data_IF_847022312865
#
_entry.id   IF_847022312865
#
_cell.length_a   1.000
_cell.length_b   1.000
_cell.length_c   1.000
_cell.angle_alpha   90.00
_cell.angle_beta   90.00
_cell.angle_gamma   90.00
#
_symmetry.space_group_name_H-M   'P 1'
#
loop_
_entity.id
_entity.type
_entity.pdbx_description
1 polymer ?
#
# COMPACT_ATOMS: atom_id res chain seq x y z
N UNK A 1 -1.63 59.41 34.18
CA UNK A 1 -2.29 58.00 34.12
C UNK A 1 -1.90 57.18 32.52
N UNK A 2 -0.77 56.72 32.69
CA UNK A 2 -0.57 55.99 31.74
C UNK A 2 -1.44 54.65 31.56
N UNK A 3 -1.33 54.49 30.54
CA UNK A 3 -2.08 53.00 30.03
C UNK A 3 -1.09 52.16 29.49
N UNK A 4 -0.68 51.31 31.03
CA UNK A 4 -0.21 50.01 30.50
C UNK A 4 -0.64 49.41 29.37
N UNK A 5 -0.24 49.22 28.11
CA UNK A 5 -0.14 48.27 27.14
C UNK A 5 0.03 46.84 27.31
N UNK A 6 -0.46 46.01 27.95
CA UNK A 6 -0.29 44.46 28.39
C UNK A 6 0.18 44.10 26.57
N UNK A 7 1.31 43.83 26.49
CA UNK A 7 1.60 42.71 24.68
C UNK A 7 0.60 41.62 25.10
N UNK A 8 -0.44 41.58 23.75
CA UNK A 8 -0.76 40.22 23.96
C UNK A 8 -0.14 38.90 23.58
N UNK A 9 -0.47 38.18 24.43
CA UNK A 9 0.23 36.70 24.65
C UNK A 9 0.12 36.41 23.37
N UNK A 10 1.57 36.10 22.58
CA UNK A 10 1.91 35.62 21.47
C UNK A 10 1.39 34.03 21.14
N UNK A 11 0.53 33.42 20.54
CA UNK A 11 -0.11 32.39 20.94
C UNK A 11 0.54 31.27 20.22
N UNK A 12 1.28 30.79 21.05
CA UNK A 12 2.35 29.48 20.60
C UNK A 12 1.50 28.82 19.46
N UNK A 13 2.05 28.16 18.43
CA UNK A 13 1.62 27.84 17.46
C UNK A 13 1.28 25.90 17.99
N UNK A 14 0.33 25.84 18.29
CA UNK A 14 -0.09 24.53 18.64
C UNK A 14 0.73 23.43 17.73
N UNK A 15 1.79 22.95 17.78
CA UNK A 15 2.20 21.93 17.28
C UNK A 15 1.32 20.82 16.69
N UNK A 16 0.39 20.74 16.08
CA UNK A 16 -0.21 19.34 15.49
C UNK A 16 0.12 18.09 15.94
N UNK A 17 0.39 17.46 17.02
CA UNK A 17 0.53 16.27 17.32
C UNK A 17 0.15 15.13 16.04
N UNK A 18 1.07 14.24 15.52
CA UNK A 18 0.62 13.56 14.92
C UNK A 18 -0.35 12.24 15.17
N UNK A 19 -1.67 12.34 15.01
CA UNK A 19 -2.55 11.34 15.21
C UNK A 19 -1.45 10.04 15.69
N UNK A 20 -2.18 9.18 16.92
CA UNK A 20 -1.35 8.04 16.86
C UNK A 20 -1.71 6.74 15.76
N UNK A 21 -2.99 7.00 15.54
CA UNK A 21 -3.39 6.07 14.50
C UNK A 21 -2.75 6.13 13.00
N UNK A 22 -1.88 7.50 12.68
CA UNK A 22 -1.19 7.39 11.71
C UNK A 22 -0.02 6.66 11.50
N UNK A 23 0.96 6.58 13.00
CA UNK A 23 2.22 5.35 13.11
C UNK A 23 1.39 4.04 12.91
N UNK A 24 0.41 3.96 13.99
CA UNK A 24 -0.48 2.67 13.64
C UNK A 24 -0.88 2.09 12.09
N UNK A 25 -1.69 2.50 11.27
CA UNK A 25 -1.21 2.21 10.10
C UNK A 25 -0.62 2.83 8.85
N UNK A 26 0.45 3.65 9.59
CA UNK A 26 1.49 3.81 7.83
C UNK A 26 2.67 2.47 8.55
N UNK A 27 2.79 2.06 9.56
CA UNK A 27 3.54 0.88 9.86
C UNK A 27 3.04 -0.41 9.64
N UNK A 28 1.83 -0.52 10.03
CA UNK A 28 1.17 -1.80 9.42
C UNK A 28 1.09 -1.58 7.91
N UNK A 29 0.94 -1.01 7.32
CA UNK A 29 1.48 -0.82 5.50
C UNK A 29 2.41 -0.97 5.16
N UNK A 30 3.39 -0.15 5.83
CA UNK A 30 4.95 -0.65 5.90
C UNK A 30 5.22 -1.92 5.87
N UNK A 31 4.90 -2.69 6.67
CA UNK A 31 5.03 -4.16 6.88
C UNK A 31 4.32 -5.28 6.20
N UNK A 32 3.31 -4.79 5.22
CA UNK A 32 2.19 -5.60 4.51
C UNK A 32 3.06 -5.17 3.46
N UNK A 33 3.89 -3.88 2.90
CA UNK A 33 3.96 -4.07 1.67
C UNK A 33 5.62 -4.49 1.46
N UNK A 34 6.49 -4.25 2.72
CA UNK A 34 7.70 -5.10 3.02
C UNK A 34 7.56 -6.77 2.97
N UNK A 35 6.44 -7.44 3.10
CA UNK A 35 5.74 -8.81 2.95
C UNK A 35 5.92 -9.25 1.42
N UNK A 36 4.98 -8.19 0.90
CA UNK A 36 4.58 -7.93 -0.56
C UNK A 36 5.60 -7.84 -1.59
N UNK A 37 6.81 -6.62 -1.09
CA UNK A 37 8.22 -6.43 -1.98
C UNK A 37 9.01 -7.95 -1.81
N UNK A 38 8.85 -8.74 -0.69
CA UNK A 38 9.88 -10.36 -0.87
C UNK A 38 8.73 -10.95 -1.80
N UNK A 39 7.60 -11.22 -1.74
CA UNK A 39 6.48 -11.98 -2.32
C UNK A 39 7.18 -11.71 -4.04
N UNK A 40 6.97 -10.45 -4.24
CA UNK A 40 6.99 -10.28 -5.48
C UNK A 40 8.40 -10.66 -6.18
N UNK A 41 9.43 -10.44 -5.30
CA UNK A 41 10.89 -10.40 -5.66
C UNK A 41 11.19 -11.86 -5.89
N UNK A 42 10.85 -12.79 -4.80
CA UNK A 42 10.90 -14.21 -5.14
C UNK A 42 9.74 -14.73 -6.18
N UNK A 43 8.61 -14.35 -6.06
CA UNK A 43 7.66 -15.24 -6.90
C UNK A 43 8.06 -14.98 -8.50
N UNK A 44 8.67 -13.26 -8.73
CA UNK A 44 9.63 -13.04 -10.26
C UNK A 44 11.05 -13.21 -10.49
N UNK A 45 11.40 -13.88 -9.52
CA UNK A 45 13.11 -14.76 -9.95
C UNK A 45 12.33 -16.16 -10.00
N UNK A 46 11.29 -16.53 -9.87
CA UNK A 46 11.06 -18.13 -9.65
C UNK A 46 12.44 -18.52 -8.85
N UNK A 47 12.01 -17.83 -7.48
CA UNK A 47 12.92 -18.49 -6.43
C UNK A 47 12.37 -20.03 -6.02
N UNK A 48 13.75 -20.98 -6.26
CA UNK A 48 12.85 -22.73 -6.28
C UNK A 48 12.43 -23.20 -4.46
N UNK A 49 12.94 -22.67 -3.57
CA UNK A 49 12.80 -22.21 -2.10
C UNK A 49 11.53 -21.59 -1.93
N UNK A 50 11.43 -20.81 -2.59
CA UNK A 50 10.24 -20.18 -1.87
C UNK A 50 8.57 -20.57 -2.70
N UNK A 51 9.11 -20.83 -3.90
CA UNK A 51 8.11 -21.38 -3.95
C UNK A 51 7.60 -22.46 -3.85
N UNK A 52 8.48 -23.70 -3.44
CA UNK A 52 8.47 -24.83 -2.81
C UNK A 52 7.51 -24.72 -1.54
N UNK A 53 8.20 -23.76 -0.73
CA UNK A 53 7.51 -23.20 0.80
C UNK A 53 5.78 -22.67 0.24
N UNK A 54 5.79 -22.14 -0.69
CA UNK A 54 4.54 -21.74 -0.50
C UNK A 54 2.95 -22.45 -1.14
N UNK A 55 3.81 -24.32 -1.40
CA UNK A 55 3.31 -25.41 -2.01
C UNK A 55 2.80 -25.03 -3.41
N UNK A 56 3.54 -24.27 -4.29
CA UNK A 56 3.14 -24.47 -5.83
C UNK A 56 3.46 -25.77 -6.60
N UNK A 57 2.96 -25.84 -7.67
CA UNK A 57 2.77 -27.06 -8.30
C UNK A 57 2.92 -26.45 -9.42
N UNK A 58 3.28 -27.47 -10.93
CA UNK A 58 3.09 -26.83 -12.00
C UNK A 58 2.20 -25.88 -12.43
N UNK A 59 0.62 -25.94 -11.97
CA UNK A 59 0.12 -24.70 -12.95
C UNK A 59 0.56 -23.06 -12.70
N UNK A 60 0.86 -23.81 -10.94
CA UNK A 60 1.27 -22.19 -10.22
C UNK A 60 2.33 -21.48 -10.66
N UNK A 61 3.34 -22.26 -11.03
CA UNK A 61 4.71 -22.05 -11.39
C UNK A 61 4.36 -21.72 -12.74
N UNK A 62 3.61 -22.23 -13.51
CA UNK A 62 3.07 -22.02 -15.22
C UNK A 62 2.87 -20.53 -15.29
N UNK A 63 2.02 -20.33 -13.80
CA UNK A 63 1.52 -18.41 -13.76
C UNK A 63 1.94 -17.68 -13.98
N UNK A 64 3.00 -18.01 -13.06
CA UNK A 64 3.78 -16.89 -12.90
C UNK A 64 5.31 -16.49 -13.87
N UNK A 65 5.40 -17.90 -14.40
CA UNK A 65 6.22 -17.99 -15.51
C UNK A 65 5.98 -17.28 -17.03
N UNK A 66 5.00 -17.62 -17.27
CA UNK A 66 4.18 -16.68 -17.95
C UNK A 66 3.32 -15.68 -17.50
N UNK A 67 4.02 -14.92 -17.09
CA UNK A 67 2.78 -13.77 -16.55
C UNK A 67 3.52 -12.53 -17.37
N UNK A 68 2.41 -11.85 -17.87
CA UNK A 68 1.97 -11.02 -18.88
C UNK A 68 2.67 -9.55 -18.69
N UNK A 69 3.79 -9.46 -19.52
CA UNK A 69 4.04 -8.31 -18.97
C UNK A 69 3.65 -6.93 -18.68
N UNK A 70 2.51 -6.27 -18.80
CA UNK A 70 1.58 -5.31 -18.52
C UNK A 70 1.00 -5.83 -16.70
N UNK A 71 0.79 -6.86 -16.46
CA UNK A 71 0.28 -7.40 -15.31
C UNK A 71 1.78 -6.95 -14.49
N UNK A 72 2.66 -7.55 -15.08
CA UNK A 72 4.00 -7.38 -13.86
C UNK A 72 4.12 -5.77 -13.92
N UNK A 73 4.16 -5.04 -14.95
CA UNK A 73 4.08 -3.68 -14.52
C UNK A 73 3.16 -2.86 -13.30
N UNK A 74 1.84 -3.49 -13.62
CA UNK A 74 0.98 -3.37 -12.54
C UNK A 74 1.13 -3.57 -11.24
N UNK A 75 2.16 -4.83 -11.21
CA UNK A 75 2.12 -5.33 -9.89
C UNK A 75 3.65 -4.83 -9.46
N UNK A 76 4.46 -4.65 -10.20
CA UNK A 76 5.47 -3.46 -9.50
C UNK A 76 4.87 -2.07 -9.01
N UNK A 77 4.17 -1.47 -10.04
CA UNK A 77 3.69 -0.25 -9.34
C UNK A 77 2.55 -0.56 -8.07
N UNK A 78 2.15 -1.24 -7.98
CA UNK A 78 1.54 -1.94 -6.32
C UNK A 78 2.78 -1.60 -5.48
N UNK A 79 3.36 -2.54 -5.53
CA UNK A 79 4.42 -3.39 -4.74
C UNK A 79 4.86 -1.50 -3.98
N UNK A 80 5.67 -1.06 -5.43
CA UNK A 80 6.41 0.37 -5.41
C UNK A 80 5.82 1.58 -4.60
N UNK A 81 4.34 1.66 -5.10
CA UNK A 81 3.77 3.03 -4.76
C UNK A 81 3.44 2.33 -3.08
N UNK A 82 3.20 1.23 -2.54
CA UNK A 82 2.96 0.63 -1.35
C UNK A 82 4.04 1.27 -0.42
N UNK A 83 5.06 0.85 -0.14
CA UNK A 83 6.49 1.02 0.12
C UNK A 83 6.46 2.18 -0.01
N UNK A 84 6.15 3.21 -1.39
CA UNK A 84 6.07 4.71 -1.01
C UNK A 84 5.19 5.36 -0.05
N UNK A 85 4.18 5.00 -0.62
CA UNK A 85 2.48 5.59 0.52
C UNK A 85 2.64 5.63 1.58
N UNK A 86 3.08 4.08 2.15
CA UNK A 86 3.38 4.22 3.23
C UNK A 86 4.87 5.33 4.50
N UNK A 87 5.89 5.10 3.98
CA UNK A 87 6.77 5.95 4.17
C UNK A 87 6.46 7.20 3.66
N UNK A 88 5.67 7.59 3.21
CA UNK A 88 5.10 9.29 2.85
C UNK A 88 4.16 9.29 3.95
N UNK A 89 3.35 8.71 4.19
CA UNK A 89 2.27 8.40 5.24
C UNK A 89 2.86 8.56 6.55
N UNK A 90 4.05 8.09 6.94
CA UNK A 90 4.73 8.29 8.54
C UNK A 90 5.31 9.61 8.15
N UNK A 91 6.02 9.85 7.43
CA UNK A 91 6.86 11.35 7.22
C UNK A 91 5.88 12.61 6.44
N UNK A 92 4.34 11.89 7.75
CA UNK A 92 3.12 12.67 7.12
C UNK A 92 3.11 14.00 5.41
N UNK A 93 3.90 13.39 4.64
CA UNK A 93 3.69 14.27 3.16
C UNK A 93 2.57 13.92 2.24
N UNK A 94 1.83 14.94 2.02
CA UNK A 94 0.95 15.14 1.07
C UNK A 94 1.18 14.42 0.31
N UNK A 95 2.56 14.06 -0.52
CA UNK A 95 2.78 12.70 -1.73
C UNK A 95 1.89 10.98 -1.42
N UNK A 96 1.55 11.27 -0.37
CA UNK A 96 0.94 9.76 0.67
C UNK A 96 -0.31 9.40 0.00
N UNK A 97 -0.95 10.76 -0.82
CA UNK A 97 -2.46 10.53 -1.39
C UNK A 97 -2.95 10.10 -2.89
N UNK A 98 -1.87 10.92 -3.81
CA UNK A 98 -1.35 10.13 -4.70
C UNK A 98 -0.56 9.04 -5.19
N UNK A 99 0.17 8.52 -4.10
CA UNK A 99 1.20 7.49 -3.87
C UNK A 99 -0.23 6.41 -3.62
N UNK A 100 -0.91 6.45 -2.57
CA UNK A 100 -1.78 5.43 -2.36
C UNK A 100 -2.75 5.35 -3.23
N UNK A 101 -3.12 6.26 -3.82
CA UNK A 101 -4.11 6.27 -5.12
C UNK A 101 -3.68 5.19 -6.28
N UNK A 102 -2.31 5.12 -6.38
CA UNK A 102 -1.63 4.42 -7.33
C UNK A 102 -1.31 3.02 -7.40
N UNK A 103 -1.12 2.87 -5.95
CA UNK A 103 -1.32 1.58 -5.58
C UNK A 103 -2.27 1.21 -5.44
N UNK A 104 -3.32 1.36 -5.09
CA UNK A 104 -4.77 0.97 -5.23
C UNK A 104 -5.38 0.69 -6.41
N UNK A 105 -5.00 1.39 -7.26
CA UNK A 105 -5.85 1.07 -8.86
C UNK A 105 -5.11 -0.16 -9.62
N UNK A 106 -3.62 0.24 -9.17
CA UNK A 106 -2.59 -0.88 -9.81
C UNK A 106 -3.09 -2.29 -9.07
N UNK A 107 -3.03 -2.36 -7.89
CA UNK A 107 -3.77 -3.47 -7.06
C UNK A 107 -5.46 -3.95 -7.50
N UNK A 108 -6.39 -2.95 -7.99
CA UNK A 108 -7.72 -3.11 -8.27
C UNK A 108 -7.47 -3.72 -9.68
N UNK A 109 -7.01 -2.87 -10.64
CA UNK A 109 -6.65 -3.76 -11.78
C UNK A 109 -6.04 -5.21 -12.44
N UNK A 110 -4.61 -5.59 -10.94
CA UNK A 110 -4.38 -6.93 -10.66
C UNK A 110 -5.39 -7.55 -10.42
N UNK A 111 -6.30 -7.43 -9.85
CA UNK A 111 -7.05 -8.42 -9.57
C UNK A 111 -8.35 -8.71 -10.19
N UNK A 112 -9.06 -7.28 -10.70
CA UNK A 112 -10.15 -7.44 -12.01
C UNK A 112 -9.34 -8.04 -13.31
N UNK A 113 -7.80 -7.81 -13.78
CA UNK A 113 -7.49 -8.70 -15.11
C UNK A 113 -6.72 -10.09 -14.91
N UNK A 114 -6.79 -10.18 -13.94
CA UNK A 114 -6.15 -11.95 -13.46
C UNK A 114 -7.57 -12.72 -12.99
N UNK A 115 -8.24 -12.57 -12.21
CA UNK A 115 -9.29 -12.92 -11.94
C UNK A 115 -10.45 -13.10 -13.73
N UNK A 116 -10.63 -11.42 -14.43
CA UNK A 116 -11.38 -12.24 -15.57
C UNK A 116 -10.46 -12.82 -16.55
N UNK A 117 -9.10 -13.11 -16.70
CA UNK A 117 -8.41 -13.59 -18.15
C UNK A 117 -7.22 -14.83 -17.73
N UNK A 118 -7.23 -14.70 -16.11
CA UNK A 118 -5.99 -15.74 -15.93
C UNK A 118 -6.51 -17.04 -14.92
N UNK A 119 -7.85 -17.14 -14.84
CA UNK A 119 -8.44 -18.22 -14.09
C UNK A 119 -7.62 -18.24 -12.46
N UNK A 120 -7.60 -17.02 -11.85
CA UNK A 120 -6.80 -16.67 -10.96
C UNK A 120 -7.62 -17.51 -10.01
N UNK A 121 -8.29 -17.59 -9.29
CA UNK A 121 -9.16 -18.36 -8.50
C UNK A 121 -8.97 -20.04 -8.47
N UNK A 122 -8.90 -20.66 -9.76
CA UNK A 122 -9.32 -22.03 -9.86
C UNK A 122 -7.23 -22.56 -9.51
N UNK A 123 -6.53 -21.73 -10.43
CA UNK A 123 -4.82 -22.04 -10.64
C UNK A 123 -4.14 -21.50 -9.23
N UNK A 124 -4.18 -19.99 -8.64
CA UNK A 124 -3.57 -19.67 -7.04
C UNK A 124 -4.51 -20.61 -5.96
N UNK A 125 -5.57 -20.65 -6.20
CA UNK A 125 -6.76 -21.18 -5.31
C UNK A 125 -6.79 -20.02 -4.25
N UNK A 126 -7.97 -20.44 -3.32
CA UNK A 126 -8.68 -19.47 -2.74
C UNK A 126 -7.90 -18.59 -1.72
N UNK A 127 -7.44 -19.40 -0.72
CA UNK A 127 -6.52 -18.58 0.40
C UNK A 127 -5.74 -17.31 -0.20
N UNK A 128 -4.58 -17.65 -1.46
CA UNK A 128 -3.94 -16.44 -2.11
C UNK A 128 -4.74 -15.45 -3.07
N UNK A 129 -6.12 -15.82 -3.42
CA UNK A 129 -7.09 -15.08 -3.95
C UNK A 129 -7.73 -14.14 -3.11
N UNK A 130 -7.89 -14.47 -1.75
CA UNK A 130 -8.78 -14.01 -0.59
C UNK A 130 -7.51 -13.07 -0.34
N UNK A 131 -6.23 -13.13 0.00
CA UNK A 131 -5.21 -12.72 0.55
C UNK A 131 -5.51 -11.42 0.10
N UNK A 132 -5.31 -12.09 -1.51
CA UNK A 132 -4.92 -10.22 -2.55
C UNK A 132 -6.32 -9.46 -2.51
N UNK A 133 -7.22 -9.95 -2.28
CA UNK A 133 -8.80 -9.36 -2.07
C UNK A 133 -8.58 -8.15 -1.22
N UNK A 134 -8.14 -9.06 -0.19
CA UNK A 134 -8.02 -8.43 1.39
C UNK A 134 -7.05 -6.81 1.30
N UNK A 135 -5.99 -6.83 0.55
CA UNK A 135 -4.83 -6.38 0.08
C UNK A 135 -5.68 -5.40 -0.74
N UNK A 136 -6.49 -5.68 -1.96
CA UNK A 136 -7.23 -4.44 -2.44
C UNK A 136 -8.21 -3.76 -1.45
N UNK A 137 -8.85 -4.61 -0.86
CA UNK A 137 -9.86 -3.43 0.10
C UNK A 137 -8.80 -2.69 1.14
N UNK A 138 -8.21 -3.14 1.59
CA UNK A 138 -7.13 -2.49 2.47
C UNK A 138 -6.09 -1.38 1.32
N UNK A 139 -5.63 -1.57 0.69
CA UNK A 139 -5.16 -0.31 -0.07
C UNK A 139 -6.35 0.49 -0.75
N UNK A 140 -7.14 0.29 -1.07
CA UNK A 140 -8.36 1.61 -1.36
C UNK A 140 -8.82 2.26 0.13
N UNK A 141 -8.63 1.40 1.71
CA UNK A 141 -9.36 1.94 2.54
C UNK A 141 -8.22 3.09 2.78
N UNK A 142 -6.41 2.51 2.76
CA UNK A 142 -5.75 3.55 3.06
C UNK A 142 -5.47 4.76 2.11
N UNK A 143 -6.15 4.74 0.54
CA UNK A 143 -6.27 5.62 0.03
C UNK A 143 -6.97 6.82 0.77
N UNK A 144 -8.76 6.22 1.14
CA UNK A 144 -9.17 7.01 1.82
C UNK A 144 -8.82 7.51 3.13
N UNK A 145 -8.06 7.02 3.93
CA UNK A 145 -7.63 7.27 5.09
C UNK A 145 -6.55 8.21 5.09
N UNK A 146 -5.51 8.46 4.05
CA UNK A 146 -4.63 9.27 3.46
C UNK A 146 -5.49 10.24 3.14
N UNK A 147 -6.48 10.35 2.07
CA UNK A 147 -6.84 11.88 1.96
C UNK A 147 -7.94 12.62 2.89
N UNK A 148 -8.70 11.71 4.12
CA UNK A 148 -8.80 12.13 4.88
C UNK A 148 -7.72 13.26 6.07
N UNK A 149 -7.02 11.87 5.86
CA UNK A 149 -5.79 13.14 6.74
C UNK A 149 -5.26 14.36 5.94
N UNK A 150 -5.19 14.32 4.71
CA UNK A 150 -4.86 15.25 4.40
C UNK A 150 -5.56 16.92 4.39
N UNK A 151 -7.09 16.74 4.29
CA UNK A 151 -8.07 17.25 4.41
C UNK A 151 -8.04 18.15 5.88
N UNK A 152 -7.27 17.25 6.91
CA UNK A 152 -6.97 17.37 8.42
C UNK A 152 -5.97 18.39 8.53
N UNK A 153 -5.10 18.45 7.51
CA UNK A 153 -3.53 19.49 7.78
C UNK A 153 -2.79 18.06 8.51
N UNK A 154 -2.54 17.08 8.34
CA UNK A 154 -2.23 15.81 9.18
C UNK A 154 -0.87 15.57 8.45
N UNK A 155 -1.37 15.38 6.64
CA UNK A 155 -0.18 15.13 6.00
C UNK A 155 0.04 16.74 5.69
N UNK A 156 1.36 17.15 5.58
CA UNK A 156 1.71 18.22 4.68
C UNK A 156 2.54 18.16 3.76
#
# INVERSE_FOLDING_TARGET
MGEDVMPAAAESPRLSRAPWHLWVFGLFMLALYVGGTRDYVLTRTLNPDYLAAQGYGEPQIGYFTDYPFGLGVLWTLNVAGGLLCAAAAILRSRRAVPLALTTALAQLSLLILTFAFRDRWDILGPQMSLFDIGVGVLSIAFWWYCRAMRSRAVLR
#
